data_IF_547626752372
#
_entry.id   IF_547626752372
#
_cell.length_a   1.000
_cell.length_b   1.000
_cell.length_c   1.000
_cell.angle_alpha   90.00
_cell.angle_beta   90.00
_cell.angle_gamma   90.00
#
_symmetry.space_group_name_H-M   'P 1'
#
loop_
_entity.id
_entity.type
_entity.pdbx_description
1 polymer ?
#
# COMPACT_ATOMS: atom_id res chain seq x y z
N UNK A 1 20.12 -10.79 0.21
CA UNK A 1 18.95 -9.97 -0.35
C UNK A 1 19.74 -8.66 -0.89
N UNK A 2 19.17 -7.83 -1.74
CA UNK A 2 19.49 -6.18 -2.28
C UNK A 2 18.78 -5.68 -0.91
N UNK A 3 19.78 -4.54 -1.14
CA UNK A 3 19.39 -3.39 -0.54
C UNK A 3 18.39 -2.92 -0.35
N UNK A 4 18.39 -2.54 -1.62
CA UNK A 4 17.09 -1.64 -2.49
C UNK A 4 15.64 -2.50 -2.24
N UNK A 5 15.67 -4.41 -2.03
CA UNK A 5 14.80 -4.86 -1.90
C UNK A 5 14.16 -5.25 -0.81
N UNK A 6 14.78 -4.99 0.53
CA UNK A 6 14.65 -4.72 1.85
C UNK A 6 14.13 -3.88 2.16
N UNK A 7 14.76 -2.36 1.64
CA UNK A 7 13.86 -1.22 1.68
C UNK A 7 12.83 -1.27 1.18
N UNK A 8 12.45 -1.93 0.18
CA UNK A 8 10.92 -1.85 -0.69
C UNK A 8 9.88 -2.87 0.46
N UNK A 9 10.37 -3.91 1.19
CA UNK A 9 9.49 -4.93 1.81
C UNK A 9 9.25 -4.08 3.36
N UNK A 10 10.19 -3.22 3.54
CA UNK A 10 10.21 -3.00 4.57
C UNK A 10 9.13 -1.37 4.48
N UNK A 11 8.86 -0.62 3.48
CA UNK A 11 8.50 0.51 2.93
C UNK A 11 6.69 -0.15 2.49
N UNK A 12 6.72 -1.47 2.21
CA UNK A 12 5.07 -1.86 1.91
C UNK A 12 4.55 -2.26 3.25
N UNK A 13 5.38 -2.80 4.85
CA UNK A 13 4.71 -2.98 5.82
C UNK A 13 4.55 -1.54 6.67
N UNK A 14 5.62 -0.53 6.33
CA UNK A 14 5.76 0.69 7.13
C UNK A 14 4.42 0.99 6.48
N UNK A 15 3.84 1.46 5.12
CA UNK A 15 2.84 2.61 4.63
C UNK A 15 1.56 2.31 5.34
N UNK A 16 0.83 1.00 5.82
CA UNK A 16 -0.24 1.34 6.02
C UNK A 16 -0.13 2.15 8.08
N UNK A 17 0.69 1.24 8.72
CA UNK A 17 0.94 1.73 10.04
C UNK A 17 1.10 3.40 10.45
N UNK A 18 1.61 4.04 10.14
CA UNK A 18 0.88 5.55 10.46
C UNK A 18 -0.41 6.36 9.60
N UNK A 19 -1.43 5.95 10.59
CA UNK A 19 -2.87 6.39 9.86
C UNK A 19 -3.01 5.97 8.19
N UNK A 20 -2.59 5.21 7.73
CA UNK A 20 -2.39 4.41 6.29
C UNK A 20 -1.75 5.72 5.77
N UNK A 21 -0.81 6.35 6.09
CA UNK A 21 -0.06 7.71 5.31
C UNK A 21 -1.02 8.58 5.22
N UNK A 22 -2.08 8.88 5.90
CA UNK A 22 -2.87 9.66 5.03
C UNK A 22 -2.63 11.05 6.57
N UNK A 23 -1.47 11.53 7.26
CA UNK A 23 -1.54 12.28 7.60
C UNK A 23 -0.40 12.72 7.01
N UNK A 24 0.01 14.55 7.08
CA UNK A 24 1.18 15.19 6.48
C UNK A 24 2.59 14.85 7.02
N UNK A 25 2.81 14.17 7.95
CA UNK A 25 4.04 14.19 8.78
C UNK A 25 4.43 12.53 7.97
N UNK A 26 2.94 11.50 8.16
CA UNK A 26 3.05 10.30 7.67
C UNK A 26 3.40 10.18 5.77
N UNK A 27 2.50 10.79 4.96
CA UNK A 27 2.73 11.18 4.31
C UNK A 27 4.26 11.25 3.57
N UNK A 28 4.68 12.52 4.00
CA UNK A 28 5.96 13.15 3.54
C UNK A 28 7.17 12.23 4.27
N UNK A 29 6.99 11.10 5.25
CA UNK A 29 7.73 9.90 5.52
C UNK A 29 7.78 8.95 4.07
N UNK A 30 6.92 8.85 3.74
CA UNK A 30 6.24 7.53 2.37
C UNK A 30 7.43 8.45 1.23
N UNK A 31 7.00 9.58 1.03
CA UNK A 31 7.88 10.50 -0.59
C UNK A 31 8.76 10.43 -0.06
N UNK A 32 9.55 11.18 1.38
CA UNK A 32 10.98 10.58 1.48
C UNK A 32 11.92 8.92 1.38
N UNK A 33 11.13 8.26 1.80
CA UNK A 33 11.47 6.72 2.08
C UNK A 33 11.59 6.23 0.32
N UNK A 34 10.52 6.91 -0.34
CA UNK A 34 10.58 6.01 -1.55
C UNK A 34 11.30 7.01 -2.70
N UNK A 35 11.35 8.50 -2.99
CA UNK A 35 12.54 9.09 -3.46
C UNK A 35 13.80 8.79 -3.30
N UNK A 36 14.14 8.24 -1.67
CA UNK A 36 15.35 8.19 -1.29
C UNK A 36 15.79 6.82 -1.97
N UNK A 37 14.92 5.83 -2.02
CA UNK A 37 14.71 4.28 -2.64
C UNK A 37 15.39 4.26 -3.74
N UNK A 38 14.44 5.60 -4.51
CA UNK A 38 14.10 5.63 -6.23
C UNK A 38 16.17 6.32 -6.48
N UNK A 39 16.58 7.11 -5.89
CA UNK A 39 17.61 7.69 -6.10
C UNK A 39 18.91 6.12 -6.09
N UNK A 40 18.54 5.84 -4.70
CA UNK A 40 19.45 4.59 -4.49
C UNK A 40 19.75 3.44 -5.63
N UNK A 41 18.42 3.10 -6.47
CA UNK A 41 18.06 2.48 -7.05
C UNK A 41 18.77 2.36 -8.27
N UNK A 42 18.25 4.16 -9.18
CA UNK A 42 19.10 4.87 -10.13
C UNK A 42 20.55 4.79 -9.93
N UNK A 43 21.35 5.21 -8.59
CA UNK A 43 22.65 4.88 -8.38
C UNK A 43 23.27 3.86 -8.80
N UNK A 44 21.86 2.60 -8.23
CA UNK A 44 23.21 0.87 -8.86
C UNK A 44 23.05 0.99 -10.18
N UNK A 45 21.71 1.59 -10.82
CA UNK A 45 21.52 1.61 -12.05
C UNK A 45 22.84 2.02 -12.80
N UNK A 46 23.61 3.07 -12.59
CA UNK A 46 24.14 4.08 -13.35
C UNK A 46 25.76 3.36 -12.90
N UNK A 47 25.50 2.83 -12.37
CA UNK A 47 27.21 1.95 -11.55
C UNK A 47 26.98 0.46 -12.26
N UNK A 48 26.05 -0.01 -13.70
CA UNK A 48 25.87 -1.00 -13.31
C UNK A 48 25.33 -2.92 -13.31
N UNK A 49 24.96 -1.85 -11.78
CA UNK A 49 24.71 -3.41 -10.86
C UNK A 49 23.41 -3.88 -11.05
N UNK A 50 22.14 -2.60 -11.65
CA UNK A 50 20.82 -2.98 -12.27
C UNK A 50 20.49 -2.74 -13.64
N UNK A 51 19.48 -3.42 -14.20
CA UNK A 51 19.17 -3.55 -15.35
C UNK A 51 17.77 -3.23 -15.52
N UNK A 52 16.97 -2.79 -16.46
CA UNK A 52 15.15 -2.61 -16.48
C UNK A 52 15.64 -4.00 -16.88
N UNK A 53 13.92 -4.49 -16.27
CA UNK A 53 13.52 -5.69 -16.70
C UNK A 53 12.31 -5.61 -17.50
N UNK A 54 12.18 -6.61 -18.26
CA UNK A 54 11.62 -7.31 -19.41
C UNK A 54 10.23 -6.71 -18.83
N UNK A 55 9.48 -6.83 -17.65
CA UNK A 55 8.46 -6.48 -16.85
C UNK A 55 8.36 -4.64 -17.28
N UNK A 56 9.06 -3.79 -16.97
CA UNK A 56 9.09 -2.40 -17.20
C UNK A 56 8.79 -1.99 -18.58
N UNK A 57 9.52 -2.99 -19.32
CA UNK A 57 9.51 -2.29 -20.82
C UNK A 57 7.99 -2.54 -21.44
N UNK A 58 7.53 -3.72 -20.99
CA UNK A 58 6.12 -4.52 -20.88
C UNK A 58 4.90 -3.02 -20.35
N UNK A 59 5.60 -2.79 -19.28
CA UNK A 59 4.58 -1.72 -18.64
C UNK A 59 4.76 -0.02 -18.97
N UNK A 60 5.67 0.34 -20.43
CA UNK A 60 6.13 1.67 -20.99
C UNK A 60 4.27 2.14 -21.15
N UNK A 61 3.30 1.68 -21.74
CA UNK A 61 1.71 2.19 -21.90
C UNK A 61 1.70 2.64 -20.72
N UNK A 62 1.39 2.27 -19.19
CA UNK A 62 1.16 2.46 -18.09
C UNK A 62 1.93 3.61 -17.71
N UNK A 63 3.41 3.61 -17.95
CA UNK A 63 3.88 4.75 -17.57
C UNK A 63 4.07 5.91 -18.19
N UNK A 64 3.54 5.55 -19.33
CA UNK A 64 3.23 7.37 -20.28
C UNK A 64 1.70 7.98 -19.94
N UNK A 65 0.87 6.76 -19.40
CA UNK A 65 -0.15 7.63 -18.94
C UNK A 65 0.21 8.05 -17.33
N UNK A 66 0.76 7.51 -16.41
CA UNK A 66 1.20 8.10 -15.44
C UNK A 66 1.59 9.58 -15.59
N UNK A 67 2.86 9.70 -16.50
CA UNK A 67 3.44 10.88 -17.27
C UNK A 67 2.60 11.68 -17.45
N UNK A 68 2.01 11.66 -18.37
CA UNK A 68 0.75 12.57 -18.76
C UNK A 68 0.00 13.13 -17.73
N UNK A 69 -0.36 12.21 -16.91
CA UNK A 69 -1.00 12.65 -15.70
C UNK A 69 0.21 13.98 -14.61
N UNK A 70 1.71 13.30 -14.80
CA UNK A 70 2.33 14.22 -14.07
C UNK A 70 2.52 15.85 -15.19
N UNK A 71 2.24 15.64 -15.60
CA UNK A 71 2.71 16.81 -17.13
C UNK A 71 1.67 17.65 -16.43
N UNK A 72 0.30 16.71 -16.63
CA UNK A 72 -0.89 17.45 -16.59
C UNK A 72 -1.45 18.19 -15.02
N UNK A 73 -0.54 17.91 -13.88
CA UNK A 73 -0.59 18.18 -12.45
C UNK A 73 0.46 19.29 -12.87
N UNK A 74 1.20 18.69 -13.14
CA UNK A 74 2.63 20.09 -13.36
C UNK A 74 1.81 21.35 -14.24
N UNK A 75 1.23 21.00 -14.99
CA UNK A 75 1.03 22.55 -15.99
C UNK A 75 -0.26 22.84 -14.90
N UNK A 76 -0.44 22.63 -13.86
CA UNK A 76 -1.56 23.55 -13.02
C UNK A 76 -1.16 24.13 -12.20
N UNK A 77 0.02 23.95 -12.09
CA UNK A 77 1.51 24.74 -11.33
C UNK A 77 2.27 25.85 -12.19
N UNK A 78 1.71 25.81 -12.55
CA UNK A 78 2.58 26.73 -14.05
C UNK A 78 2.09 28.28 -13.98
N UNK A 79 3.22 29.01 -13.66
CA UNK A 79 2.99 30.66 -13.91
C UNK A 79 1.96 30.60 -14.96
N UNK A 80 0.86 31.16 -15.58
CA UNK A 80 1.01 31.64 -16.80
C UNK A 80 0.14 33.57 -16.52
N UNK A 81 0.40 33.31 -18.06
CA UNK A 81 -0.39 35.35 -17.95
C UNK A 81 -1.47 35.56 -18.13
N UNK A 82 -2.23 36.19 -17.22
CA UNK A 82 -3.31 35.94 -16.45
C UNK A 82 -4.56 36.57 -17.93
N UNK A 83 -4.94 36.76 -18.60
CA UNK A 83 -5.05 36.56 -20.11
C UNK A 83 -4.89 35.03 -20.22
N UNK A 84 -4.42 34.42 -20.16
CA UNK A 84 -4.41 32.74 -20.47
C UNK A 84 -5.41 31.83 -19.86
N UNK A 85 -4.56 32.67 -18.19
CA UNK A 85 -5.58 32.02 -16.99
C UNK A 85 -7.01 32.34 -16.97
N UNK A 86 -7.49 33.33 -17.73
CA UNK A 86 -9.07 33.91 -17.74
C UNK A 86 -9.51 32.97 -18.74
N UNK A 87 -8.71 32.51 -20.22
CA UNK A 87 -9.24 31.85 -20.78
C UNK A 87 -9.55 30.17 -20.56
N UNK A 88 -8.60 29.78 -20.09
CA UNK A 88 -8.48 28.43 -20.00
C UNK A 88 -9.36 27.88 -18.69
N UNK A 89 -9.44 29.14 -17.11
CA UNK A 89 -10.27 29.06 -16.16
C UNK A 89 -10.46 29.78 -15.72
N UNK A 90 -11.60 30.43 -15.70
CA UNK A 90 -11.86 31.92 -15.32
C UNK A 90 -12.11 32.10 -13.83
N UNK A 91 -12.86 30.42 -13.38
CA UNK A 91 -12.81 30.62 -11.83
C UNK A 91 -11.77 30.60 -11.06
N UNK A 92 -10.58 30.05 -11.60
CA UNK A 92 -9.51 30.00 -10.94
C UNK A 92 -8.69 31.71 -11.06
N UNK A 93 -9.09 32.47 -12.21
CA UNK A 93 -8.66 33.37 -12.08
C UNK A 93 -9.19 34.82 -11.31
N UNK A 94 -11.07 34.44 -11.42
CA UNK A 94 -11.48 35.34 -9.64
C UNK A 94 -10.74 34.86 -8.76
N UNK A 95 -10.45 33.67 -8.08
CA UNK A 95 -9.52 34.04 -7.11
C UNK A 95 -8.42 34.09 -6.36
N UNK A 96 -7.58 34.60 -7.76
CA UNK A 96 -6.24 34.91 -7.53
C UNK A 96 -6.40 36.27 -7.82
N UNK A 97 -7.46 36.70 -7.46
CA UNK A 97 -7.42 38.41 -7.91
C UNK A 97 -6.42 39.29 -8.78
N UNK A 98 -6.41 38.70 -9.97
CA UNK A 98 -5.62 40.19 -10.79
C UNK A 98 -3.83 39.88 -10.92
N UNK A 99 -3.25 39.08 -10.36
CA UNK A 99 -1.91 39.28 -10.51
C UNK A 99 -0.88 39.23 -11.69
N UNK A 100 -0.10 39.25 -12.45
CA UNK A 100 0.69 39.89 -13.74
C UNK A 100 0.57 38.09 -14.05
N UNK A 101 1.37 37.10 -13.19
CA UNK A 101 1.34 35.87 -13.24
C UNK A 101 0.64 34.99 -12.20
N UNK A 102 -0.33 34.09 -12.18
CA UNK A 102 -1.29 32.84 -11.69
C UNK A 102 -1.09 31.62 -12.70
N UNK A 103 -1.21 30.60 -11.40
CA UNK A 103 -1.24 29.14 -12.11
C UNK A 103 -2.78 29.14 -11.88
N UNK A 104 -3.35 27.96 -13.39
CA UNK A 104 -4.37 27.42 -13.00
C UNK A 104 -4.99 26.51 -12.10
N UNK A 105 -4.07 26.31 -11.19
CA UNK A 105 -4.52 25.41 -9.77
C UNK A 105 -5.08 26.89 -8.69
N UNK A 106 -6.40 26.35 -8.20
CA UNK A 106 -7.13 27.47 -7.29
C UNK A 106 -6.29 27.03 -6.04
N UNK A 107 -5.95 26.35 -5.35
CA UNK A 107 -5.02 26.00 -4.05
C UNK A 107 -3.27 25.26 -4.51
N UNK A 108 -2.35 26.46 -5.00
CA UNK A 108 -1.13 25.49 -5.87
C UNK A 108 -0.47 25.15 -4.29
N UNK A 109 -0.91 24.86 -3.21
CA UNK A 109 0.18 24.56 -2.24
C UNK A 109 -0.46 22.89 -2.09
N UNK A 110 -1.85 22.79 -2.24
CA UNK A 110 -2.60 21.17 -1.89
C UNK A 110 -2.59 20.68 -4.05
N UNK A 111 -2.10 21.12 -4.58
CA UNK A 111 -1.62 20.81 -6.30
C UNK A 111 -0.54 20.13 -5.67
N UNK A 112 0.49 21.14 -5.53
CA UNK A 112 1.74 21.29 -5.26
C UNK A 112 2.35 19.76 -4.27
N UNK A 113 1.58 19.76 -2.94
CA UNK A 113 1.12 18.41 -2.15
C UNK A 113 0.81 17.44 -3.13
N UNK A 114 -0.48 17.26 -3.76
CA UNK A 114 -0.95 15.95 -4.88
C UNK A 114 -0.21 15.77 -6.21
N UNK A 115 0.99 16.51 -6.58
CA UNK A 115 2.23 16.06 -7.37
C UNK A 115 2.93 15.71 -6.73
N UNK A 116 3.40 15.75 -5.64
CA UNK A 116 4.46 14.71 -4.77
C UNK A 116 3.90 13.56 -4.26
N UNK A 117 2.87 13.12 -4.22
CA UNK A 117 2.27 12.09 -3.56
C UNK A 117 2.02 11.36 -5.01
N UNK A 118 1.65 11.94 -6.23
CA UNK A 118 1.48 11.33 -7.62
C UNK A 118 2.64 10.50 -7.62
N UNK A 119 3.67 11.93 -7.90
CA UNK A 119 5.15 11.10 -8.10
C UNK A 119 5.84 9.91 -7.52
N UNK A 120 5.26 9.77 -5.94
CA UNK A 120 5.85 9.04 -4.87
C UNK A 120 5.03 7.58 -5.55
N UNK A 121 3.69 7.68 -6.04
CA UNK A 121 3.01 6.56 -6.34
C UNK A 121 3.10 5.69 -7.65
N UNK A 122 4.17 6.91 -8.98
CA UNK A 122 4.53 6.43 -10.02
C UNK A 122 5.53 5.95 -9.73
N UNK A 123 6.68 6.26 -9.21
CA UNK A 123 7.98 5.83 -8.24
C UNK A 123 7.43 4.40 -7.90
N UNK A 124 6.78 4.14 -6.83
CA UNK A 124 6.94 3.19 -6.07
C UNK A 124 6.40 2.00 -6.90
N UNK A 125 5.27 2.21 -8.00
CA UNK A 125 5.09 1.67 -8.87
C UNK A 125 6.09 0.89 -9.99
N UNK A 126 6.96 1.85 -10.76
CA UNK A 126 8.01 1.91 -10.74
C UNK A 126 9.37 0.26 -10.95
N UNK A 127 9.14 1.34 -9.15
CA UNK A 127 10.28 0.50 -8.35
C UNK A 127 10.04 -1.10 -8.20
N UNK A 128 9.00 -1.17 -7.96
CA UNK A 128 7.87 -2.59 -7.84
C UNK A 128 8.30 -3.57 -9.40
N UNK A 129 8.35 -2.78 -10.58
CA UNK A 129 8.51 -3.57 -11.70
C UNK A 129 9.93 -4.11 -11.89
N UNK A 130 11.04 -3.08 -11.48
CA UNK A 130 12.62 -3.13 -11.76
C UNK A 130 12.51 -4.24 -10.42
N UNK A 131 12.49 -3.69 -9.56
CA UNK A 131 13.27 -4.49 -8.42
C UNK A 131 12.00 -6.00 -8.12
N UNK A 132 10.75 -6.11 -8.45
CA UNK A 132 10.20 -7.54 -7.87
C UNK A 132 10.52 -8.42 -9.44
N UNK A 133 11.03 -8.88 -9.67
CA UNK A 133 11.98 -9.68 -10.71
C UNK A 133 12.40 -10.99 -10.62
N UNK A 134 11.84 -11.61 -9.67
CA UNK A 134 12.01 -13.43 -9.77
C UNK A 134 10.66 -13.87 -8.81
N UNK A 135 10.58 -14.90 -9.01
CA UNK A 135 9.27 -15.51 -8.00
C UNK A 135 9.78 -15.51 -6.59
N UNK A 136 10.79 -15.67 -6.14
CA UNK A 136 11.12 -15.63 -4.48
C UNK A 136 11.20 -13.83 -4.19
N UNK A 137 11.32 -13.09 -5.14
CA UNK A 137 11.27 -11.60 -4.91
C UNK A 137 9.60 -11.65 -4.50
N UNK A 138 8.59 -11.47 -5.71
CA UNK A 138 7.25 -11.80 -5.98
C UNK A 138 6.46 -12.58 -4.11
N UNK A 139 7.21 -13.63 -4.12
CA UNK A 139 6.60 -14.31 -2.89
C UNK A 139 7.14 -13.50 -1.27
N UNK A 140 7.90 -12.84 -1.34
CA UNK A 140 8.53 -11.99 -0.17
C UNK A 140 7.39 -10.75 -0.14
N UNK A 141 7.20 -10.31 -1.27
CA UNK A 141 6.62 -9.42 -1.36
C UNK A 141 5.01 -9.40 -1.10
N UNK A 142 4.53 -10.73 -1.60
CA UNK A 142 3.07 -11.32 -0.95
C UNK A 142 3.29 -11.78 0.35
N UNK A 143 4.09 -12.19 1.07
CA UNK A 143 4.48 -12.43 2.63
C UNK A 143 4.53 -11.01 3.38
N UNK A 144 4.68 -9.97 2.67
CA UNK A 144 5.15 -8.85 3.52
C UNK A 144 3.47 -8.11 3.20
N UNK A 145 2.91 -8.00 2.50
CA UNK A 145 1.31 -7.90 2.59
C UNK A 145 0.62 -8.68 3.63
N UNK A 146 1.14 -9.98 3.48
CA UNK A 146 -0.08 -10.69 4.42
C UNK A 146 0.11 -10.36 6.08
N UNK A 147 1.87 -10.31 5.81
CA UNK A 147 2.37 -10.02 7.78
C UNK A 147 1.54 -8.76 7.94
N UNK A 148 1.64 -7.63 6.79
CA UNK A 148 1.07 -6.08 7.11
C UNK A 148 -0.30 -6.39 7.44
N UNK A 149 -1.07 -7.08 6.53
CA UNK A 149 -2.54 -6.94 6.82
C UNK A 149 -3.03 -8.04 8.02
N UNK A 150 -2.58 -8.44 8.17
CA UNK A 150 -2.27 -9.47 9.84
C UNK A 150 -2.11 -8.54 10.74
N UNK A 151 -1.12 -7.71 10.82
CA UNK A 151 -0.54 -6.87 12.22
C UNK A 151 -2.01 -6.05 12.23
N UNK A 152 -2.34 -5.48 11.13
CA UNK A 152 -3.89 -4.77 11.13
C UNK A 152 -5.06 -5.48 11.41
N UNK A 153 -4.88 -6.51 11.13
CA UNK A 153 -6.11 -7.61 11.62
C UNK A 153 -5.99 -7.55 13.26
N UNK A 154 -4.86 -8.33 13.57
CA UNK A 154 -4.97 -8.22 14.96
C UNK A 154 -4.98 -7.25 15.78
N UNK A 155 -4.24 -6.13 15.48
CA UNK A 155 -4.10 -5.00 16.43
C UNK A 155 -5.80 -4.41 16.01
N UNK A 156 -6.42 -4.05 15.28
CA UNK A 156 -7.72 -3.60 15.26
C UNK A 156 -9.08 -4.07 15.57
N UNK A 157 -8.84 -6.13 15.66
CA UNK A 157 -9.41 -6.88 15.99
C UNK A 157 -9.62 -6.32 17.91
N UNK A 158 -8.21 -6.48 18.21
CA UNK A 158 -8.17 -6.29 19.77
C UNK A 158 -8.45 -4.96 20.24
N UNK A 159 -7.89 -4.18 19.54
CA UNK A 159 -8.53 -2.40 19.99
C UNK A 159 -9.58 -2.42 19.99
N UNK A 160 -10.45 -2.99 19.03
CA UNK A 160 -11.97 -2.73 19.43
C UNK A 160 -12.66 -3.34 20.31
N UNK A 161 -12.23 -5.03 20.34
CA UNK A 161 -13.23 -5.61 20.94
C UNK A 161 -12.52 -5.57 22.59
N UNK A 162 -11.30 -5.09 23.12
CA UNK A 162 -10.68 -4.46 24.39
C UNK A 162 -11.73 -3.31 24.79
N UNK A 163 -12.22 -2.72 23.61
CA UNK A 163 -12.84 -1.16 24.55
C UNK A 163 -11.98 -0.27 24.34
N UNK A 164 -10.29 -0.30 23.78
CA UNK A 164 -9.18 0.51 24.08
C UNK A 164 -9.48 1.78 22.71
N UNK A 165 -10.26 1.25 21.45
CA UNK A 165 -10.03 2.67 20.97
C UNK A 165 -8.93 3.55 20.72
N UNK A 166 -7.89 3.08 20.42
CA UNK A 166 -6.66 3.43 20.16
C UNK A 166 -5.96 2.86 18.36
N UNK A 167 -6.26 3.97 18.25
CA UNK A 167 -5.52 3.68 16.21
C UNK A 167 -3.74 3.93 16.75
N UNK A 168 -3.49 4.31 15.86
CA UNK A 168 -2.15 5.29 15.39
C UNK A 168 -1.47 5.66 17.30
N UNK A 169 -1.11 5.14 18.01
CA UNK A 169 -0.46 6.25 19.54
C UNK A 169 -1.55 7.14 20.00
N UNK A 170 -3.20 6.85 19.10
CA UNK A 170 -3.71 8.42 19.57
C UNK A 170 -5.30 7.23 19.31
N UNK A 171 -6.06 8.18 20.84
CA UNK A 171 -7.33 7.40 20.96
C UNK A 171 -8.11 8.14 19.90
N UNK A 172 -9.52 6.73 19.11
CA UNK A 172 -10.11 7.14 18.07
C UNK A 172 -10.97 8.10 18.78
N UNK A 173 -11.17 9.35 17.70
CA UNK A 173 -12.52 10.05 17.98
C UNK A 173 -13.55 9.43 17.01
N UNK A 174 -13.25 8.86 15.62
CA UNK A 174 -14.33 8.77 14.77
C UNK A 174 -14.21 6.71 14.51
N UNK A 175 -14.86 6.36 14.61
CA UNK A 175 -15.61 5.09 13.88
C UNK A 175 -15.12 4.04 15.11
N UNK A 176 -15.84 4.30 16.12
CA UNK A 176 -15.34 3.93 17.69
C UNK A 176 -16.37 2.64 17.39
N UNK A 177 -16.17 1.57 18.56
CA UNK A 177 -16.81 -0.10 17.91
C UNK A 177 -16.64 -0.88 17.12
N UNK A 178 -15.88 -0.21 15.73
CA UNK A 178 -15.59 -0.93 14.59
C UNK A 178 -13.97 -0.88 14.51
N UNK A 179 -13.42 -2.23 13.98
CA UNK A 179 -12.16 -2.05 13.52
C UNK A 179 -11.39 -1.32 12.57
N UNK A 180 -10.88 -0.45 12.52
CA UNK A 180 -10.08 -0.05 11.80
C UNK A 180 -8.56 -0.28 12.21
N UNK A 181 -8.31 -0.87 12.56
CA UNK A 181 -6.75 -0.97 12.55
C UNK A 181 -5.59 0.14 12.65
N UNK A 182 -4.71 0.42 12.50
CA UNK A 182 -4.09 1.64 12.72
C UNK A 182 -4.49 3.15 11.67
N UNK A 183 -5.58 2.26 11.19
CA UNK A 183 -6.34 3.49 9.37
C UNK A 183 -7.06 4.56 10.23
N UNK A 184 -7.37 5.49 10.42
CA UNK A 184 -8.39 6.19 10.54
C UNK A 184 -9.71 5.99 10.34
N UNK A 185 -9.99 5.62 8.75
CA UNK A 185 -11.28 5.14 8.51
C UNK A 185 -11.32 3.35 7.89
N UNK A 186 -12.98 3.41 8.54
CA UNK A 186 -13.00 1.86 8.41
C UNK A 186 -13.20 0.94 7.17
N UNK A 187 -13.19 1.79 6.34
CA UNK A 187 -13.54 1.56 4.64
C UNK A 187 -12.04 1.38 4.45
N UNK A 188 -11.01 2.44 4.36
CA UNK A 188 -9.72 2.27 3.96
C UNK A 188 -8.79 1.12 4.34
N UNK A 189 -9.16 0.85 5.94
CA UNK A 189 -8.99 -0.42 6.65
C UNK A 189 -9.55 -1.79 5.95
N UNK A 190 -10.61 -1.88 5.54
CA UNK A 190 -11.05 -2.57 5.05
C UNK A 190 -10.83 -3.15 3.49
N UNK A 191 -10.28 -2.07 2.96
CA UNK A 191 -9.58 -2.59 1.18
C UNK A 191 -8.71 -3.09 1.26
N UNK A 192 -7.56 -2.18 2.41
CA UNK A 192 -6.31 -2.86 2.59
C UNK A 192 -6.73 -4.41 3.18
N UNK A 193 -7.60 -4.88 4.45
CA UNK A 193 -7.21 -6.08 4.15
C UNK A 193 -7.78 -7.39 2.98
N UNK A 194 -8.73 -6.60 2.22
CA UNK A 194 -9.32 -7.47 0.85
C UNK A 194 -8.10 -7.47 -0.26
N UNK A 195 -7.01 -6.36 -0.20
CA UNK A 195 -6.23 -6.31 -1.20
C UNK A 195 -5.09 -7.73 -0.80
N UNK A 196 -4.98 -7.72 0.80
CA UNK A 196 -4.04 -8.53 1.68
C UNK A 196 -4.58 -10.11 1.46
N UNK A 197 -6.01 -10.21 1.44
CA UNK A 197 -6.77 -11.31 1.37
C UNK A 197 -6.64 -11.89 -0.10
N UNK A 198 -6.92 -11.02 -0.73
CA UNK A 198 -6.63 -11.55 -2.83
C UNK A 198 -5.20 -12.46 -2.57
N UNK A 199 -4.32 -11.47 -2.20
CA UNK A 199 -2.46 -11.66 -2.33
C UNK A 199 -2.26 -13.37 -1.85
N UNK A 200 -3.13 -13.25 -0.07
CA UNK A 200 -2.94 -14.33 0.44
C UNK A 200 -3.32 -16.04 -0.44
N UNK A 201 -4.97 -15.96 -0.87
CA UNK A 201 -5.52 -16.83 -1.22
C UNK A 201 -4.60 -17.60 -2.58
N UNK A 202 -4.14 -16.06 -3.38
CA UNK A 202 -3.41 -16.41 -4.56
C UNK A 202 -2.02 -17.47 -4.57
N UNK A 203 -1.65 -16.86 -3.53
CA UNK A 203 -0.03 -17.41 -2.49
C UNK A 203 -0.67 -18.65 -2.27
N UNK A 204 -2.27 -18.99 -1.54
CA UNK A 204 -2.77 -20.57 -1.38
C UNK A 204 -2.59 -21.36 -2.59
N UNK A 205 -3.04 -20.85 -3.41
CA UNK A 205 -3.38 -21.51 -4.40
C UNK A 205 -2.40 -22.20 -5.68
N UNK A 206 -1.16 -21.48 -5.37
CA UNK A 206 0.07 -21.47 -5.61
C UNK A 206 0.94 -22.76 -4.58
N UNK A 207 0.60 -23.31 -4.04
CA UNK A 207 1.06 -23.83 -3.31
C UNK A 207 0.70 -25.39 -2.70
N UNK A 208 -0.66 -25.57 -3.75
CA UNK A 208 -1.36 -26.82 -3.89
C UNK A 208 -0.55 -27.51 -4.35
N UNK A 209 0.19 -28.70 -3.46
CA UNK A 209 1.41 -29.43 -3.54
C UNK A 209 1.49 -30.13 -2.85
N UNK A 210 1.17 -31.56 -2.25
CA UNK A 210 2.37 -32.97 -1.38
C UNK A 210 1.99 -32.20 0.30
N UNK A 211 2.06 -33.17 1.20
CA UNK A 211 2.21 -34.30 0.77
C UNK A 211 1.53 -35.21 2.56
N UNK A 212 0.93 -36.28 2.72
CA UNK A 212 0.23 -36.98 3.87
C UNK A 212 1.91 -37.24 4.48
N UNK A 213 1.64 -37.39 6.01
CA UNK A 213 2.72 -38.08 7.14
C UNK A 213 1.78 -38.44 7.91
N UNK A 214 1.97 -40.11 8.21
CA UNK A 214 0.96 -40.60 8.75
C UNK A 214 2.10 -40.75 10.21
N UNK A 215 1.65 -40.83 11.76
CA UNK A 215 2.03 -40.50 12.75
C UNK A 215 1.35 -41.75 13.85
N UNK A 216 2.61 -42.42 14.48
CA UNK A 216 2.18 -43.40 15.43
C UNK A 216 1.76 -43.50 16.88
N UNK A 217 1.72 -41.85 17.49
CA UNK A 217 2.07 -42.15 18.86
C UNK A 217 1.59 -41.06 19.67
N UNK A 218 0.91 -40.81 20.72
CA UNK A 218 0.15 -39.45 20.92
C UNK A 218 1.05 -38.43 21.22
N UNK A 219 2.36 -38.64 22.14
CA UNK A 219 3.21 -37.32 22.02
C UNK A 219 3.57 -36.87 20.92
N UNK A 220 3.77 -37.65 19.31
CA UNK A 220 4.01 -37.70 18.37
C UNK A 220 3.36 -36.97 17.64
N UNK A 221 1.54 -36.75 18.26
CA UNK A 221 0.70 -36.11 17.42
C UNK A 221 0.42 -34.84 18.10
N UNK A 222 0.87 -34.55 19.56
CA UNK A 222 0.34 -32.98 19.95
C UNK A 222 2.11 -32.38 19.09
N UNK A 223 2.99 -32.93 19.11
CA UNK A 223 4.39 -32.81 18.54
C UNK A 223 3.98 -32.20 16.99
N UNK A 224 2.94 -33.08 16.21
CA UNK A 224 2.52 -33.22 15.17
C UNK A 224 1.42 -32.04 14.76
N UNK A 225 0.47 -31.67 15.85
CA UNK A 225 -0.44 -30.49 15.88
C UNK A 225 0.38 -29.34 15.62
N UNK A 226 1.43 -29.43 16.74
CA UNK A 226 2.12 -27.57 16.73
C UNK A 226 3.05 -27.46 15.40
N UNK A 227 3.36 -28.61 15.08
CA UNK A 227 4.38 -28.91 13.70
C UNK A 227 3.27 -28.32 12.42
N UNK A 228 1.94 -28.84 12.79
CA UNK A 228 1.20 -29.00 11.18
C UNK A 228 0.44 -27.37 11.56
N UNK A 229 0.10 -26.77 12.72
CA UNK A 229 -0.72 -25.24 13.29
C UNK A 229 0.84 -24.31 12.90
N UNK A 230 1.76 -24.92 13.01
CA UNK A 230 3.39 -24.27 12.48
C UNK A 230 3.72 -24.11 10.99
N UNK A 231 2.90 -24.72 10.49
CA UNK A 231 3.41 -25.50 8.67
C UNK A 231 3.27 -23.67 8.09
N UNK A 232 4.20 -23.97 7.25
CA UNK A 232 4.28 -22.35 6.18
C UNK A 232 2.26 -22.61 5.80
N UNK A 233 2.00 -23.79 5.05
CA UNK A 233 0.52 -24.06 4.78
C UNK A 233 -0.38 -23.35 6.05
N UNK A 234 -0.46 -23.42 7.03
CA UNK A 234 -1.27 -23.77 7.95
C UNK A 234 -1.44 -22.42 8.42
N UNK A 235 0.26 -22.18 8.99
CA UNK A 235 0.10 -20.42 9.13
C UNK A 235 -0.50 -19.34 8.46
N UNK A 236 -0.08 -19.43 6.79
CA UNK A 236 -0.88 -18.73 5.64
C UNK A 236 -2.68 -18.82 6.08
N UNK A 237 -3.36 -19.95 6.26
CA UNK A 237 -4.57 -20.34 6.18
C UNK A 237 -5.09 -19.52 7.65
N UNK A 238 -4.45 -19.51 8.91
CA UNK A 238 -4.76 -19.21 9.95
C UNK A 238 -4.77 -17.58 9.93
N UNK A 239 -3.89 -17.25 9.24
CA UNK A 239 -3.18 -15.45 8.74
C UNK A 239 -4.75 -14.75 8.18
N UNK A 240 -5.33 -15.16 6.84
CA UNK A 240 -6.35 -15.31 6.36
C UNK A 240 -7.48 -15.48 6.75
N UNK A 241 -7.48 -16.19 7.92
CA UNK A 241 -9.17 -16.47 8.98
C UNK A 241 -9.36 -15.30 9.58
N UNK A 242 -8.05 -14.97 10.31
CA UNK A 242 -8.05 -14.13 11.30
C UNK A 242 -8.24 -12.22 10.63
N UNK A 243 -7.69 -12.55 9.80
CA UNK A 243 -7.95 -10.96 8.56
C UNK A 243 -9.55 -10.88 8.07
N UNK A 244 -10.09 -11.98 7.53
CA UNK A 244 -11.50 -12.51 7.66
C UNK A 244 -12.25 -11.85 8.50
N UNK A 245 -11.85 -12.17 9.82
CA UNK A 245 -12.73 -11.73 11.32
C UNK A 245 -12.46 -10.63 11.46
N UNK A 246 -11.48 -9.93 11.30
CA UNK A 246 -11.15 -8.60 11.32
C UNK A 246 -11.63 -7.69 9.99
N UNK A 247 -12.16 -8.07 8.93
CA UNK A 247 -12.55 -7.26 7.90
C UNK A 247 -14.38 -7.40 8.02
N UNK A 248 -14.54 -8.62 8.79
CA UNK A 248 -16.25 -8.50 9.15
C UNK A 248 -16.57 -7.26 10.41
N UNK A 249 -15.06 -6.80 11.20
CA UNK A 249 -15.46 -6.18 12.29
C UNK A 249 -15.64 -5.17 12.03
N UNK A 250 -14.93 -4.81 10.59
CA UNK A 250 -14.76 -3.25 10.01
C UNK A 250 -15.86 -2.90 9.59
N UNK A 251 -17.32 -3.89 9.72
CA UNK A 251 -18.41 -3.18 9.49
C UNK A 251 -18.89 -2.76 7.80
N UNK A 252 -17.48 -2.77 7.12
CA UNK A 252 -17.71 -2.14 5.72
C UNK A 252 -18.61 -3.07 4.83
N UNK A 253 -19.88 -2.30 4.52
CA UNK A 253 -20.44 -3.01 3.67
C UNK A 253 -19.64 -3.65 2.38
N UNK A 254 -19.13 -2.78 1.71
CA UNK A 254 -18.90 -2.66 0.23
C UNK A 254 -17.31 -3.67 0.16
N UNK A 255 -16.56 -3.51 1.05
CA UNK A 255 -15.10 -4.35 1.64
C UNK A 255 -15.86 -5.78 2.10
N UNK A 256 -17.00 -6.30 2.52
CA UNK A 256 -17.45 -7.58 3.09
C UNK A 256 -18.24 -7.87 1.40
N UNK A 257 -18.74 -7.39 0.99
CA UNK A 257 -19.32 -7.89 -0.61
C UNK A 257 -18.45 -8.03 -1.54
N UNK A 258 -17.36 -7.10 -1.58
CA UNK A 258 -16.16 -7.07 -2.27
C UNK A 258 -15.34 -8.76 -1.93
N UNK A 259 -15.16 -8.87 -0.85
CA UNK A 259 -14.38 -10.24 -0.32
C UNK A 259 -15.32 -11.72 -0.72
N UNK A 260 -16.51 -11.68 -0.32
CA UNK A 260 -17.40 -12.27 -0.43
C UNK A 260 -18.08 -12.84 -1.87
N UNK A 261 -18.07 -11.75 -2.84
CA UNK A 261 -18.68 -11.95 -4.09
C UNK A 261 -17.33 -12.04 -5.69
N UNK A 262 -15.81 -12.43 -5.14
CA UNK A 262 -15.03 -12.03 -5.56
C UNK A 262 -14.26 -13.73 -5.47
#
# INVERSE_FOLDING_TARGET
MNISFISLLILIVWLPLPYGSNHAWAWALMEVGIFSLALVWLWQYLQGKQKLTPVFYKAIPILVIWLVWLIYISFQLTPLPYSWLQWLSPQAAQVHAYPTLSTLSVDPHSTAVGLLKSLSYVLLFTLTLLIVNTRSRMRWVALALIVSGLFQALYGSVMTLSGLEYGFFHEKVYYRGVATGTFINRNHMAGYLVMCLSVGIGLLIAQLGGSGTSYSTWRQRFAALLAWIMSPKMLLRSALVFMVIALVLTHSRMGNTAFFAS
#
